data_IF_609726021033
#
_entry.id   IF_609726021033
#
_cell.length_a   1.000
_cell.length_b   1.000
_cell.length_c   1.000
_cell.angle_alpha   90.00
_cell.angle_beta   90.00
_cell.angle_gamma   90.00
#
_symmetry.space_group_name_H-M   'P 1'
#
loop_
_entity.id
_entity.type
_entity.pdbx_description
1 polymer ?
#
# COMPACT_ATOMS: atom_id res chain seq x y z
N UNK A 1 -10.88 -12.66 16.41
CA UNK A 1 -10.56 -11.10 15.74
C UNK A 1 -9.12 -11.70 16.04
N UNK A 2 -8.35 -10.87 14.82
CA UNK A 2 -7.08 -10.42 15.19
C UNK A 2 -6.88 -9.12 14.11
N UNK A 3 -5.67 -8.57 14.97
CA UNK A 3 -5.02 -7.34 13.69
C UNK A 3 -3.46 -7.42 14.33
N UNK A 4 -3.01 -7.24 12.97
CA UNK A 4 -1.43 -7.19 12.64
C UNK A 4 -1.25 -6.08 12.19
N UNK A 5 -0.51 -4.96 12.78
CA UNK A 5 0.36 -3.80 11.83
C UNK A 5 1.37 -3.89 11.75
N UNK A 6 2.03 -3.49 10.09
CA UNK A 6 3.42 -3.59 9.67
C UNK A 6 4.08 -2.42 9.00
N UNK A 7 4.81 -2.47 9.32
CA UNK A 7 5.78 -1.27 8.79
C UNK A 7 6.62 -1.91 7.69
N UNK A 8 5.96 -1.20 6.68
CA UNK A 8 6.39 -1.55 5.30
C UNK A 8 7.54 -0.04 4.54
N UNK A 9 8.38 -1.08 4.34
CA UNK A 9 9.46 -0.08 3.24
C UNK A 9 10.03 -0.65 2.15
N UNK A 10 9.75 0.52 1.04
CA UNK A 10 9.38 -0.25 0.14
C UNK A 10 10.41 1.00 -1.38
N UNK A 11 10.94 0.72 -1.95
CA UNK A 11 11.36 1.52 -3.30
C UNK A 11 10.20 1.40 -4.71
N UNK A 12 9.55 2.28 -4.90
CA UNK A 12 8.32 2.31 -5.44
C UNK A 12 8.92 3.60 -6.73
N UNK A 13 7.89 3.27 -8.06
CA UNK A 13 8.27 4.10 -9.74
C UNK A 13 6.51 4.61 -9.38
N UNK A 14 6.50 5.73 -9.31
CA UNK A 14 4.83 6.06 -9.36
C UNK A 14 4.68 6.78 -10.63
N UNK A 15 3.87 6.92 -12.03
CA UNK A 15 3.24 7.48 -12.70
C UNK A 15 1.87 7.00 -12.73
N UNK A 16 1.30 8.89 -13.00
CA UNK A 16 -0.79 8.71 -13.34
C UNK A 16 -0.45 9.11 -14.67
N UNK A 17 -1.24 8.41 -15.71
CA UNK A 17 -1.19 8.70 -16.87
C UNK A 17 -2.62 9.33 -17.37
N UNK A 18 -3.06 10.05 -18.86
CA UNK A 18 -4.05 10.43 -18.88
C UNK A 18 -3.95 9.26 -20.33
N UNK A 19 -4.95 9.38 -20.83
CA UNK A 19 -6.31 9.05 -21.70
C UNK A 19 -5.10 8.77 -23.00
N UNK A 20 -4.74 9.03 -23.25
CA UNK A 20 -3.65 9.74 -24.15
C UNK A 20 -2.32 9.36 -24.37
N UNK A 21 -2.14 8.52 -22.80
CA UNK A 21 -0.66 7.93 -22.44
C UNK A 21 0.45 9.20 -21.85
N UNK A 22 -0.17 10.76 -21.82
CA UNK A 22 0.91 11.32 -20.87
C UNK A 22 1.04 11.55 -19.47
N UNK A 23 1.89 11.49 -18.90
CA UNK A 23 2.40 11.95 -17.68
C UNK A 23 1.49 12.98 -16.91
N UNK A 24 0.78 12.91 -16.21
CA UNK A 24 -0.11 13.84 -15.54
C UNK A 24 0.48 14.10 -14.01
N UNK A 25 0.92 13.01 -13.47
CA UNK A 25 1.26 12.95 -11.92
C UNK A 25 2.54 12.03 -11.59
N UNK A 26 3.26 12.08 -10.85
CA UNK A 26 4.83 11.59 -10.78
C UNK A 26 6.00 11.07 -11.92
N UNK A 27 6.30 10.45 -11.64
CA UNK A 27 7.70 10.50 -12.31
C UNK A 27 8.16 8.87 -12.77
N UNK A 28 8.23 8.68 -14.33
CA UNK A 28 8.42 7.23 -14.72
C UNK A 28 9.38 6.26 -14.49
N UNK A 29 10.42 6.74 -14.54
CA UNK A 29 11.44 6.46 -14.32
C UNK A 29 12.42 6.79 -12.57
N UNK A 30 11.64 7.39 -11.79
CA UNK A 30 12.66 7.74 -10.61
C UNK A 30 11.85 6.78 -9.43
N UNK A 31 12.39 6.58 -8.41
CA UNK A 31 12.48 5.75 -7.62
C UNK A 31 12.77 6.62 -6.46
N UNK A 32 11.39 6.28 -5.82
CA UNK A 32 11.43 7.07 -4.60
C UNK A 32 11.07 5.67 -3.11
N UNK A 33 11.97 5.74 -2.12
CA UNK A 33 11.33 5.05 -0.88
C UNK A 33 10.16 5.58 -0.59
N UNK A 34 9.10 4.72 0.01
CA UNK A 34 8.17 4.97 0.54
C UNK A 34 8.11 4.02 1.63
N UNK A 35 7.46 4.56 2.67
CA UNK A 35 7.79 4.25 4.16
C UNK A 35 6.15 4.47 4.57
N UNK A 36 5.27 3.33 4.68
CA UNK A 36 3.88 2.77 5.34
C UNK A 36 3.63 2.09 6.40
N UNK A 37 2.82 2.38 6.95
CA UNK A 37 2.22 1.60 8.60
C UNK A 37 0.76 0.86 8.02
N UNK A 38 1.00 -0.24 7.65
CA UNK A 38 -0.39 -1.31 7.02
C UNK A 38 -1.38 -1.66 8.42
N UNK A 39 -2.72 -1.58 8.61
CA UNK A 39 -3.09 -2.67 9.61
C UNK A 39 -3.88 -3.89 8.68
N UNK A 40 -3.67 -5.29 9.00
CA UNK A 40 -4.58 -6.12 8.70
C UNK A 40 -5.64 -6.78 9.46
N UNK A 41 -6.79 -6.75 9.42
CA UNK A 41 -7.79 -8.00 10.08
C UNK A 41 -7.94 -8.74 9.45
N UNK A 42 -8.35 -10.00 10.18
CA UNK A 42 -8.68 -11.16 10.15
C UNK A 42 -9.60 -11.66 11.30
N UNK A 43 -10.75 -12.23 11.04
CA UNK A 43 -11.87 -13.56 11.97
C UNK A 43 -10.92 -14.26 12.02
N UNK A 44 -10.37 -14.99 13.32
CA UNK A 44 -9.81 -15.69 13.49
C UNK A 44 -10.50 -17.55 13.64
N UNK A 45 -12.10 -16.91 13.75
CA UNK A 45 -12.64 -17.87 14.02
C UNK A 45 -13.49 -18.97 12.22
N UNK A 46 -13.03 -17.60 11.42
CA UNK A 46 -13.56 -17.54 10.35
C UNK A 46 -12.59 -18.77 9.25
N UNK A 47 -13.64 -19.85 8.58
CA UNK A 47 -13.02 -20.75 7.90
C UNK A 47 -11.78 -20.14 6.48
N UNK A 48 -12.33 -18.63 6.61
CA UNK A 48 -11.20 -18.00 5.38
C UNK A 48 -10.22 -17.48 5.80
N UNK A 49 -9.11 -17.64 5.09
CA UNK A 49 -7.91 -17.73 5.64
C UNK A 49 -7.22 -16.14 5.43
N UNK A 50 -7.79 -15.64 4.38
CA UNK A 50 -7.91 -13.91 4.04
C UNK A 50 -7.35 -12.66 4.85
N UNK A 51 -6.72 -12.19 5.04
CA UNK A 51 -6.54 -11.25 5.76
C UNK A 51 -7.14 -9.58 5.21
N UNK A 52 -7.80 -8.58 5.53
CA UNK A 52 -7.93 -7.71 4.88
C UNK A 52 -7.03 -5.93 5.63
N UNK A 53 -6.93 -5.29 4.30
CA UNK A 53 -6.60 -4.06 4.55
C UNK A 53 -7.61 -3.26 5.22
N UNK A 54 -7.00 -2.96 6.53
CA UNK A 54 -8.10 -1.96 7.20
C UNK A 54 -7.78 -0.64 7.45
N UNK A 55 -6.20 -0.24 7.37
CA UNK A 55 -5.98 1.30 7.75
C UNK A 55 -4.71 0.92 6.78
N UNK A 56 -4.27 2.50 6.56
CA UNK A 56 -2.98 2.78 5.63
C UNK A 56 -2.28 3.68 6.58
N UNK A 57 -1.65 4.55 6.73
CA UNK A 57 -1.00 5.35 7.20
C UNK A 57 0.49 5.71 6.75
N UNK A 58 0.89 6.74 6.44
CA UNK A 58 2.09 7.36 5.69
C UNK A 58 3.06 7.25 7.76
N UNK A 59 4.31 6.81 6.87
CA UNK A 59 5.56 7.02 8.28
C UNK A 59 5.74 8.50 8.25
N UNK A 60 5.36 9.30 9.43
CA UNK A 60 6.00 10.51 9.77
C UNK A 60 7.45 11.22 9.57
#
# INVERSE_FOLDING_TARGET
EAHITLRIVSELISATRDKVGAVIDGDPEKVAEVKDVWTFFRDTRSRDPNWKLVATEEED
#
